data_IF_270215230131
#
_entry.id   IF_270215230131
#
_cell.length_a   1.000
_cell.length_b   1.000
_cell.length_c   1.000
_cell.angle_alpha   90.00
_cell.angle_beta   90.00
_cell.angle_gamma   90.00
#
_symmetry.space_group_name_H-M   'P 1'
#
loop_
_entity.id
_entity.type
_entity.pdbx_description
1 polymer ?
#
# COMPACT_ATOMS: atom_id res chain seq x y z
N UNK A 1 4.88 -13.43 31.32
CA UNK A 1 4.67 -13.48 30.87
C UNK A 1 3.85 -13.00 29.40
N UNK A 2 4.14 -11.45 29.45
CA UNK A 2 3.70 -10.79 28.33
C UNK A 2 4.94 -10.93 26.77
N UNK A 3 5.76 -11.09 27.20
CA UNK A 3 7.28 -11.26 26.66
C UNK A 3 7.09 -12.59 25.66
N UNK A 4 6.63 -13.87 25.96
CA UNK A 4 6.83 -15.02 25.48
C UNK A 4 5.02 -14.90 24.83
N UNK A 5 4.22 -14.42 24.92
CA UNK A 5 3.46 -14.21 24.28
C UNK A 5 3.68 -13.59 22.76
N UNK A 6 4.23 -12.09 23.39
CA UNK A 6 4.96 -11.50 22.11
C UNK A 6 5.85 -11.98 21.10
N UNK A 7 7.09 -13.10 21.56
CA UNK A 7 7.39 -13.65 20.93
C UNK A 7 6.72 -15.04 19.91
N UNK A 8 6.04 -15.30 21.13
CA UNK A 8 5.07 -16.55 19.56
C UNK A 8 3.99 -15.88 18.65
N UNK A 9 3.69 -14.73 19.23
CA UNK A 9 3.02 -13.56 18.13
C UNK A 9 3.77 -13.53 17.26
N UNK A 10 5.07 -12.51 17.27
CA UNK A 10 6.31 -12.59 16.34
C UNK A 10 6.27 -13.46 15.64
N UNK A 11 6.53 -14.62 15.78
CA UNK A 11 7.11 -15.82 15.39
C UNK A 11 5.88 -16.57 14.49
N UNK A 12 4.92 -16.38 14.84
CA UNK A 12 3.32 -17.33 14.08
C UNK A 12 2.64 -16.09 13.21
N UNK A 13 2.92 -15.15 13.11
CA UNK A 13 2.45 -13.98 12.28
C UNK A 13 3.57 -13.52 11.51
N UNK A 14 5.02 -13.27 11.93
CA UNK A 14 5.87 -13.30 10.80
C UNK A 14 6.56 -14.35 10.20
N UNK A 15 6.62 -15.50 10.52
CA UNK A 15 6.97 -16.82 9.84
C UNK A 15 5.88 -17.45 9.64
N UNK A 16 5.04 -17.43 9.43
CA UNK A 16 3.76 -18.10 8.83
C UNK A 16 2.78 -17.71 8.25
N UNK A 17 2.36 -16.67 8.66
CA UNK A 17 1.15 -15.80 8.55
C UNK A 17 1.44 -14.83 7.27
N UNK A 18 2.70 -14.20 7.08
CA UNK A 18 3.25 -13.61 5.81
C UNK A 18 3.85 -13.81 5.01
N UNK A 19 4.54 -15.08 4.82
CA UNK A 19 4.96 -16.02 3.58
C UNK A 19 4.13 -16.44 3.15
N UNK A 20 3.02 -16.79 3.97
CA UNK A 20 1.62 -17.72 3.11
C UNK A 20 0.52 -16.57 2.70
N UNK A 21 0.84 -14.93 3.43
CA UNK A 21 -0.18 -14.22 2.37
C UNK A 21 0.37 -13.48 1.42
N UNK A 22 1.60 -13.88 1.32
CA UNK A 22 2.53 -12.97 0.14
C UNK A 22 2.29 -14.21 -0.71
N UNK A 23 2.21 -15.54 -0.59
CA UNK A 23 1.82 -16.47 -1.68
C UNK A 23 0.68 -17.16 -2.10
N UNK A 24 -0.45 -16.16 -1.24
CA UNK A 24 -1.80 -15.82 -1.66
C UNK A 24 -1.94 -14.84 -2.40
N UNK A 25 -1.28 -13.78 -2.02
CA UNK A 25 -0.84 -12.69 -3.11
C UNK A 25 -0.28 -12.86 -4.45
N UNK A 26 0.77 -13.07 -4.72
CA UNK A 26 0.75 -13.93 -6.04
C UNK A 26 0.05 -14.53 -6.34
N UNK A 27 -0.84 -15.35 -6.24
CA UNK A 27 -1.33 -16.35 -6.58
C UNK A 27 -3.33 -15.86 -7.27
N UNK A 28 -3.58 -14.57 -6.25
CA UNK A 28 -5.10 -14.09 -6.23
C UNK A 28 -4.83 -12.78 -7.05
N UNK A 29 -5.39 -12.89 -8.04
CA UNK A 29 -5.10 -11.99 -9.09
C UNK A 29 -6.01 -10.27 -8.93
N UNK A 30 -6.76 -10.34 -7.54
CA UNK A 30 -7.46 -9.43 -7.43
C UNK A 30 -7.18 -8.35 -6.20
N UNK A 31 -6.62 -7.49 -6.19
CA UNK A 31 -6.32 -6.99 -4.77
C UNK A 31 -7.14 -6.12 -4.61
N UNK A 32 -8.35 -5.52 -4.79
CA UNK A 32 -9.85 -5.25 -4.14
C UNK A 32 -10.32 -6.35 -3.57
N UNK A 33 -10.64 -7.26 -4.00
CA UNK A 33 -11.39 -8.42 -3.71
C UNK A 33 -10.60 -8.93 -2.76
N UNK A 34 -8.97 -8.86 -2.14
CA UNK A 34 -8.36 -9.75 -1.52
C UNK A 34 -8.21 -8.43 0.12
N UNK A 35 -8.22 -7.42 -0.03
CA UNK A 35 -8.37 -6.60 1.07
C UNK A 35 -10.08 -6.92 1.59
N UNK A 36 -10.49 -6.88 0.70
CA UNK A 36 -12.50 -6.74 1.39
C UNK A 36 -12.81 -8.57 1.70
N UNK A 37 -11.78 -9.43 1.27
CA UNK A 37 -11.91 -10.71 2.19
C UNK A 37 -11.27 -10.73 3.02
N UNK A 38 -10.06 -9.97 3.56
CA UNK A 38 -9.71 -9.72 4.44
C UNK A 38 -10.12 -9.14 5.48
N UNK A 39 -11.31 -7.74 5.22
CA UNK A 39 -11.57 -6.76 5.96
C UNK A 39 -13.10 -8.01 6.62
N UNK A 40 -13.65 -8.98 6.20
CA UNK A 40 -14.32 -9.84 6.44
C UNK A 40 -14.22 -10.74 7.04
N UNK A 41 -12.88 -11.12 6.84
CA UNK A 41 -12.30 -12.11 7.48
C UNK A 41 -12.19 -11.25 9.43
N UNK A 42 -11.94 -10.16 9.38
CA UNK A 42 -11.11 -9.19 10.48
C UNK A 42 -12.48 -9.16 11.15
N UNK A 43 -13.46 -9.00 10.55
CA UNK A 43 -15.19 -8.74 11.00
C UNK A 43 -15.59 -9.57 11.77
N UNK A 44 -15.84 -11.36 11.03
CA UNK A 44 -15.79 -12.00 11.61
C UNK A 44 -15.33 -12.79 13.05
N UNK A 45 -13.63 -12.47 13.06
CA UNK A 45 -12.84 -13.13 14.08
C UNK A 45 -12.66 -12.13 15.09
N UNK A 46 -13.29 -10.84 14.98
CA UNK A 46 -13.42 -9.61 15.92
C UNK A 46 -14.65 -9.58 16.92
N UNK A 47 -15.99 -10.30 16.00
CA UNK A 47 -17.27 -10.31 16.68
C UNK A 47 -16.83 -11.72 17.61
N UNK A 48 -16.42 -12.72 16.95
CA UNK A 48 -15.95 -14.43 17.91
C UNK A 48 -15.29 -13.71 19.07
N UNK A 49 -14.58 -13.02 18.57
CA UNK A 49 -13.64 -12.56 19.92
C UNK A 49 -14.19 -11.58 21.37
N UNK A 50 -15.09 -10.70 20.72
CA UNK A 50 -15.88 -10.01 21.87
C UNK A 50 -16.96 -10.68 22.02
N UNK A 51 -17.85 -11.39 21.63
CA UNK A 51 -18.34 -12.62 21.87
C UNK A 51 -17.95 -13.10 23.15
N UNK A 52 -16.37 -13.82 22.97
CA UNK A 52 -16.15 -14.90 23.81
C UNK A 52 -15.48 -13.93 24.66
N UNK A 53 -15.22 -12.74 25.16
CA UNK A 53 -14.93 -11.59 26.05
C UNK A 53 -16.20 -11.44 26.96
N UNK A 54 -17.33 -11.06 26.37
CA UNK A 54 -18.76 -10.82 26.86
C UNK A 54 -19.30 -11.86 27.82
N UNK A 55 -19.24 -13.47 27.49
CA UNK A 55 -19.13 -14.60 28.02
C UNK A 55 -18.41 -15.06 29.19
N UNK A 56 -16.79 -14.98 28.91
CA UNK A 56 -15.74 -15.58 29.80
C UNK A 56 -15.17 -14.71 30.21
N UNK A 57 -15.08 -13.41 30.14
CA UNK A 57 -14.42 -12.76 30.76
C UNK A 57 -14.77 -12.78 32.50
N UNK A 58 -13.91 -13.13 33.61
CA UNK A 58 -13.50 -13.42 34.67
C UNK A 58 -14.35 -14.51 35.08
N UNK A 59 -14.52 -15.78 34.01
CA UNK A 59 -15.06 -17.04 34.46
C UNK A 59 -13.78 -18.61 34.44
N UNK A 60 -13.70 -19.36 35.87
CA UNK A 60 -12.82 -20.05 35.87
C UNK A 60 -13.01 -21.29 33.79
N UNK A 61 -13.67 -20.24 33.19
CA UNK A 61 -14.25 -21.86 32.11
C UNK A 61 -12.53 -21.61 31.12
N UNK A 62 -11.42 -22.39 31.65
CA UNK A 62 -10.27 -23.05 30.86
C UNK A 62 -10.81 -22.49 29.20
N UNK A 63 -12.01 -23.71 29.06
CA UNK A 63 -11.85 -23.85 27.15
C UNK A 63 -12.58 -22.18 26.85
N UNK A 64 -13.36 -21.34 27.30
CA UNK A 64 -13.78 -20.07 26.48
C UNK A 64 -12.69 -19.34 26.72
N UNK A 65 -12.05 -19.12 27.64
CA UNK A 65 -10.48 -18.11 27.38
C UNK A 65 -9.53 -18.94 26.52
N UNK A 66 -9.33 -20.00 25.94
CA UNK A 66 -8.73 -20.48 24.88
C UNK A 66 -9.41 -20.17 23.84
N UNK A 67 -10.67 -20.40 23.54
CA UNK A 67 -11.12 -19.90 22.29
C UNK A 67 -11.20 -18.28 21.77
N UNK A 68 -11.08 -17.61 23.11
CA UNK A 68 -10.69 -15.98 22.80
C UNK A 68 -9.51 -15.63 22.83
N UNK A 69 -8.27 -17.05 23.04
CA UNK A 69 -6.82 -16.64 22.59
C UNK A 69 -6.92 -16.73 21.50
N UNK A 70 -7.19 -17.98 21.11
CA UNK A 70 -6.81 -18.38 19.35
C UNK A 70 -7.56 -17.70 18.21
N UNK A 71 -9.16 -16.97 18.56
CA UNK A 71 -9.61 -15.93 18.00
C UNK A 71 -9.16 -14.86 17.90
N UNK A 72 -8.27 -14.24 19.08
CA UNK A 72 -7.51 -13.29 18.53
C UNK A 72 -6.30 -13.65 18.05
N UNK A 73 -5.42 -14.41 18.02
CA UNK A 73 -4.52 -14.88 17.27
C UNK A 73 -5.15 -15.17 16.01
N UNK A 74 -5.96 -15.76 15.68
CA UNK A 74 -6.56 -16.11 14.20
C UNK A 74 -6.98 -14.67 13.45
N UNK A 75 -7.46 -13.67 13.74
CA UNK A 75 -7.83 -12.41 13.62
C UNK A 75 -6.30 -11.60 13.64
N UNK A 76 -5.73 -11.62 14.24
CA UNK A 76 -4.40 -11.06 13.62
C UNK A 76 -3.28 -12.18 12.49
N UNK A 77 -3.50 -13.27 11.92
CA UNK A 77 -2.86 -13.91 11.31
C UNK A 77 -4.00 -13.49 9.81
N UNK A 78 -5.00 -12.79 10.19
CA UNK A 78 -5.78 -13.02 8.79
C UNK A 78 -5.77 -11.26 8.21
N UNK A 79 -4.90 -10.53 9.67
CA UNK A 79 -4.54 -8.79 9.15
C UNK A 79 -3.56 -9.13 9.12
N UNK A 80 -2.18 -9.36 9.10
CA UNK A 80 -1.27 -9.49 8.83
C UNK A 80 -1.48 -10.17 6.74
N UNK A 81 -1.58 -11.31 7.21
CA UNK A 81 -1.56 -12.14 5.71
C UNK A 81 -2.58 -10.98 4.29
N UNK A 82 -3.40 -10.77 5.13
CA UNK A 82 -4.85 -10.14 3.62
C UNK A 82 -4.78 -8.60 3.80
N UNK A 83 -4.80 -8.07 5.07
CA UNK A 83 -4.96 -6.26 5.32
C UNK A 83 -3.36 -6.20 4.94
N UNK A 84 -2.49 -5.84 5.88
CA UNK A 84 -1.22 -4.91 5.70
C UNK A 84 -0.67 -5.60 4.52
N UNK A 85 -0.97 -6.47 4.16
CA UNK A 85 0.41 -7.07 3.09
C UNK A 85 -0.42 -6.03 1.95
N UNK A 86 -1.81 -6.20 1.73
CA UNK A 86 -2.31 -5.34 0.35
C UNK A 86 -2.28 -4.19 0.66
N UNK A 87 -2.48 -3.71 2.05
CA UNK A 87 -2.14 -1.72 2.24
C UNK A 87 -0.81 -1.29 1.55
N UNK A 88 0.07 -1.66 1.86
CA UNK A 88 1.69 -1.85 1.36
C UNK A 88 2.29 -1.76 -0.16
N UNK A 89 0.99 -2.83 -0.91
CA UNK A 89 1.29 -3.17 -2.18
C UNK A 89 0.25 -2.27 -2.98
N UNK A 90 -0.72 -2.07 -2.19
CA UNK A 90 -1.60 -0.79 -3.20
C UNK A 90 -1.19 0.66 -2.99
N UNK A 91 -0.41 0.96 -1.87
CA UNK A 91 0.25 2.46 -1.86
C UNK A 91 1.30 2.07 -3.08
N UNK A 92 2.25 0.89 -3.16
CA UNK A 92 3.61 0.88 -4.12
C UNK A 92 2.55 0.80 -5.12
N UNK A 93 1.47 0.35 -5.92
CA UNK A 93 0.90 0.40 -6.76
C UNK A 93 0.76 1.88 -7.92
N UNK A 94 -0.41 2.25 -6.48
CA UNK A 94 -1.08 3.46 -6.90
C UNK A 94 0.16 4.52 -7.23
N UNK A 95 1.28 4.98 -6.60
CA UNK A 95 2.82 5.75 -6.82
C UNK A 95 3.59 5.45 -8.07
N UNK A 96 3.93 6.66 -8.86
CA UNK A 96 4.71 6.15 -9.77
C UNK A 96 6.29 6.40 -8.66
N UNK A 97 7.10 5.57 -9.84
CA UNK A 97 8.51 5.14 -8.86
C UNK A 97 8.97 6.50 -7.87
N UNK A 98 9.24 7.66 -8.91
CA UNK A 98 9.52 8.47 -8.38
C UNK A 98 9.53 9.20 -7.22
N UNK A 99 8.03 8.71 -7.06
CA UNK A 99 7.23 9.82 -6.15
C UNK A 99 6.68 8.45 -4.62
N UNK A 100 6.97 7.23 -4.94
CA UNK A 100 6.66 6.13 -4.10
C UNK A 100 7.15 6.06 -3.03
N UNK A 101 8.93 6.35 -2.45
CA UNK A 101 9.47 6.54 -1.34
C UNK A 101 8.51 7.31 -0.69
N UNK A 102 7.86 8.57 -0.87
CA UNK A 102 7.11 9.49 -0.47
C UNK A 102 5.68 9.15 0.06
N UNK A 103 4.72 8.60 -1.11
CA UNK A 103 3.84 8.12 -0.81
C UNK A 103 4.19 7.24 0.36
N UNK A 104 4.99 6.46 0.39
CA UNK A 104 4.58 5.45 1.29
C UNK A 104 4.97 5.77 2.65
N UNK A 105 6.03 6.74 2.62
CA UNK A 105 6.51 7.77 4.23
C UNK A 105 5.14 8.48 4.76
N UNK A 106 4.25 8.93 4.10
CA UNK A 106 2.92 9.63 4.17
C UNK A 106 1.73 8.51 4.87
N UNK A 107 1.70 7.38 4.22
CA UNK A 107 1.09 5.94 4.84
C UNK A 107 1.34 5.69 5.99
N UNK A 108 2.78 5.07 5.68
CA UNK A 108 3.11 4.91 7.38
C UNK A 108 3.35 5.69 8.54
N UNK A 109 3.51 7.05 7.94
CA UNK A 109 2.81 8.51 9.06
C UNK A 109 1.28 8.13 9.71
N UNK A 110 0.23 7.75 8.67
CA UNK A 110 -0.78 7.54 9.36
C UNK A 110 -1.32 6.59 9.72
N UNK A 111 -0.85 5.32 9.24
CA UNK A 111 -0.85 4.38 10.17
C UNK A 111 0.01 4.26 11.52
N UNK A 112 1.00 4.85 11.73
CA UNK A 112 1.21 4.72 12.85
C UNK A 112 0.72 6.06 14.10
N UNK A 113 0.26 6.82 13.37
CA UNK A 113 -0.59 8.04 13.92
C UNK A 113 -1.54 7.71 14.64
N UNK A 114 -2.35 6.70 13.53
CA UNK A 114 -3.86 5.72 13.68
C UNK A 114 -3.55 4.52 15.23
N UNK A 115 -2.57 4.37 15.31
CA UNK A 115 -1.81 2.75 15.71
C UNK A 115 -1.61 3.47 17.43
N UNK A 116 -0.83 4.75 17.05
CA UNK A 116 -0.71 5.75 18.92
C UNK A 116 -2.05 5.88 19.30
N UNK A 117 -3.17 6.77 18.44
CA UNK A 117 -4.53 6.92 19.24
C UNK A 117 -4.97 5.80 19.53
N UNK A 118 -5.50 4.41 18.70
CA UNK A 118 -5.56 3.23 19.16
C UNK A 118 -4.96 2.58 20.34
N UNK A 119 -3.91 2.88 20.66
CA UNK A 119 -2.89 2.15 21.54
C UNK A 119 -3.52 3.01 23.02
N UNK A 120 -3.49 3.98 22.53
CA UNK A 120 -3.85 5.17 24.13
C UNK A 120 -5.32 5.21 24.45
N UNK A 121 -6.31 4.95 23.93
CA UNK A 121 -7.80 4.83 23.86
C UNK A 121 -8.15 3.59 24.00
N UNK A 122 -7.74 2.10 23.97
CA UNK A 122 -7.68 1.29 24.17
C UNK A 122 -7.40 1.02 26.04
N UNK A 123 -6.95 1.10 26.53
CA UNK A 123 -7.27 1.05 27.78
C UNK A 123 -8.06 2.07 28.89
N UNK A 124 -8.18 3.24 28.35
CA UNK A 124 -9.09 3.89 28.75
C UNK A 124 -10.79 3.49 28.31
N UNK A 125 -10.86 2.92 27.19
CA UNK A 125 -11.94 2.43 26.65
C UNK A 125 -12.67 0.66 27.20
N UNK A 126 -11.39 0.46 27.55
CA UNK A 126 -11.62 -1.48 28.30
C UNK A 126 -12.01 -0.84 29.70
N UNK A 127 -11.48 0.51 30.20
CA UNK A 127 -11.68 0.51 31.63
C UNK A 127 -13.13 0.98 31.97
N UNK A 128 -13.91 1.20 30.90
CA UNK A 128 -14.70 2.13 31.13
C UNK A 128 -16.16 1.56 30.67
N UNK A 129 -15.82 1.00 29.27
CA UNK A 129 -16.65 0.69 29.01
C UNK A 129 -16.66 -1.05 28.55
N UNK A 130 -15.34 -1.46 28.80
CA UNK A 130 -15.45 -3.17 29.09
C UNK A 130 -15.55 -3.75 27.73
N UNK A 131 -16.23 -5.26 27.30
CA UNK A 131 -16.45 -5.49 26.05
C UNK A 131 -16.68 -4.89 24.90
N UNK A 132 -17.81 -3.34 25.64
CA UNK A 132 -18.33 -2.64 24.49
C UNK A 132 -17.38 -2.22 23.59
N UNK A 133 -16.20 -1.80 23.74
CA UNK A 133 -14.71 -1.12 23.01
C UNK A 133 -14.87 -1.94 21.90
N UNK A 134 -14.79 -3.43 21.70
CA UNK A 134 -14.75 -4.36 20.86
C UNK A 134 -15.30 -3.49 19.72
N UNK A 135 -16.40 -3.45 19.93
CA UNK A 135 -17.47 -3.01 18.95
C UNK A 135 -17.26 -1.82 18.42
N UNK A 136 -16.36 -0.75 18.66
CA UNK A 136 -16.23 0.04 17.65
C UNK A 136 -15.50 -0.43 16.67
N UNK A 137 -14.12 -1.35 17.11
CA UNK A 137 -13.85 -1.92 16.14
C UNK A 137 -14.32 -2.44 14.46
N UNK A 138 -15.27 -3.34 15.12
CA UNK A 138 -16.07 -3.93 14.18
C UNK A 138 -17.58 -2.94 13.23
N UNK A 139 -17.76 -1.73 13.92
CA UNK A 139 -18.03 -0.83 13.44
C UNK A 139 -17.11 -0.33 12.10
N UNK A 140 -15.76 -0.14 12.64
CA UNK A 140 -15.28 0.78 11.51
C UNK A 140 -14.70 -0.80 10.52
N UNK A 141 -14.59 -1.45 10.75
CA UNK A 141 -14.54 -3.15 9.49
C UNK A 141 -16.08 -2.91 8.53
N UNK A 142 -16.84 -2.87 9.40
CA UNK A 142 -17.96 -2.56 7.98
C UNK A 142 -18.30 -1.29 7.82
N UNK A 143 -17.64 -0.07 8.24
CA UNK A 143 -17.71 1.21 7.42
C UNK A 143 -16.74 1.18 6.19
N UNK A 144 -15.54 0.09 6.39
CA UNK A 144 -14.87 0.58 5.39
C UNK A 144 -14.72 -0.80 4.32
N UNK A 145 -15.58 -1.48 4.36
CA UNK A 145 -15.87 -2.41 3.22
C UNK A 145 -16.88 -1.67 2.07
N UNK A 146 -17.55 -0.83 2.32
CA UNK A 146 -18.42 -0.23 1.52
C UNK A 146 -17.44 1.07 0.68
N UNK A 147 -16.15 1.46 1.67
CA UNK A 147 -15.70 2.34 1.24
C UNK A 147 -14.33 1.68 0.25
N UNK A 148 -13.91 0.58 0.73
CA UNK A 148 -12.89 0.00 -0.45
C UNK A 148 -13.73 -0.45 -1.60
N UNK A 149 -15.10 -0.64 -1.36
CA UNK A 149 -15.46 -0.93 -2.76
C UNK A 149 -16.00 -0.04 -4.03
N UNK A 150 -15.98 0.94 -3.00
CA UNK A 150 -16.59 2.35 -4.01
C UNK A 150 -15.30 2.97 -4.47
N UNK A 151 -14.20 3.59 -3.48
CA UNK A 151 -13.29 4.10 -3.83
C UNK A 151 -11.97 3.61 -4.18
N UNK A 152 -11.46 2.23 -4.06
CA UNK A 152 -10.21 1.28 -4.43
C UNK A 152 -11.00 1.07 -6.22
N UNK A 153 -10.11 1.48 -7.04
CA UNK A 153 -10.12 1.32 -8.18
C UNK A 153 -9.13 -0.22 -8.50
N UNK A 154 -9.32 -1.32 -9.15
CA UNK A 154 -9.26 -2.79 -9.07
C UNK A 154 -7.67 -2.49 -9.87
N UNK A 155 -6.78 -2.44 -9.06
CA UNK A 155 -5.41 -2.55 -10.23
C UNK A 155 -4.97 -3.84 -10.25
N UNK A 156 -5.42 -4.66 -10.27
CA UNK A 156 -5.20 -5.99 -10.43
C UNK A 156 -5.08 -6.46 -11.85
N UNK A 157 -3.97 -6.89 -12.72
CA UNK A 157 -3.91 -6.46 -14.14
C UNK A 157 -3.42 -5.52 -14.62
N UNK A 158 -2.87 -3.99 -14.36
CA UNK A 158 -2.13 -2.75 -14.98
C UNK A 158 -0.46 -3.35 -15.05
N UNK A 159 0.05 -3.20 -15.95
CA UNK A 159 1.68 -2.66 -15.73
C UNK A 159 1.56 -1.26 -14.93
N UNK A 160 2.72 -1.43 -14.43
CA UNK A 160 2.81 -0.07 -13.06
C UNK A 160 2.71 1.20 -14.21
N UNK A 161 3.09 0.78 -15.80
CA UNK A 161 3.86 1.63 -17.00
C UNK A 161 1.64 2.48 -17.57
N UNK A 162 1.14 0.91 -17.35
CA UNK A 162 -0.59 1.46 -18.02
C UNK A 162 -1.19 2.39 -16.74
N UNK A 163 -1.06 2.19 -15.03
CA UNK A 163 -1.19 2.39 -13.72
C UNK A 163 -1.17 4.40 -14.39
N UNK A 164 0.33 4.68 -14.43
CA UNK A 164 1.01 5.92 -14.30
C UNK A 164 -0.11 6.41 -15.56
N UNK A 165 -0.05 6.14 -16.34
CA UNK A 165 -0.60 6.50 -18.17
C UNK A 165 -2.27 6.89 -17.68
N UNK A 166 -2.80 6.11 -16.67
CA UNK A 166 -4.40 5.88 -16.53
C UNK A 166 -4.38 7.44 -15.15
N UNK A 167 -3.39 7.90 -14.32
CA UNK A 167 -2.99 8.87 -13.53
C UNK A 167 -2.71 10.03 -14.60
N UNK A 168 -2.22 9.91 -15.35
CA UNK A 168 -2.25 11.56 -16.17
C UNK A 168 -0.54 11.63 -16.57
N UNK A 169 0.60 10.72 -15.87
CA UNK A 169 1.56 10.87 -16.15
C UNK A 169 2.22 10.77 -17.69
N UNK A 170 3.13 11.44 -17.80
CA UNK A 170 3.31 11.08 -19.43
C UNK A 170 4.56 10.04 -19.23
N UNK A 171 4.34 8.99 -19.41
CA UNK A 171 5.00 7.84 -19.85
C UNK A 171 5.63 8.12 -21.37
N UNK A 172 6.88 8.37 -20.80
CA UNK A 172 7.87 8.47 -21.79
C UNK A 172 7.53 6.81 -22.89
N UNK A 173 7.49 7.10 -23.79
CA UNK A 173 6.88 5.58 -24.33
C UNK A 173 8.10 4.52 -24.72
N UNK A 174 8.49 3.66 -23.88
CA UNK A 174 9.42 2.69 -24.39
C UNK A 174 9.36 2.52 -25.70
N UNK A 175 10.53 2.74 -26.26
CA UNK A 175 10.15 2.30 -28.17
C UNK A 175 10.48 0.80 -28.31
N UNK A 176 10.35 0.29 -27.08
CA UNK A 176 10.35 -1.67 -27.71
C UNK A 176 8.77 -1.84 -27.79
N UNK A 177 8.02 -1.39 -27.77
CA UNK A 177 6.37 -1.61 -27.97
C UNK A 177 5.84 -0.77 -29.09
N UNK A 178 6.40 -0.12 -29.99
CA UNK A 178 5.62 0.40 -30.93
C UNK A 178 5.13 -0.38 -32.07
N UNK A 179 4.15 -0.54 -32.55
CA UNK A 179 3.54 -0.93 -33.23
C UNK A 179 4.23 -0.32 -35.02
N UNK A 180 4.72 -0.98 -35.92
CA UNK A 180 5.56 -0.56 -36.96
C UNK A 180 4.77 0.87 -37.45
N UNK A 181 3.73 0.77 -37.52
CA UNK A 181 3.15 2.79 -37.69
C UNK A 181 3.96 3.54 -36.79
N UNK A 182 3.90 3.18 -35.32
CA UNK A 182 3.97 4.67 -34.24
C UNK A 182 5.85 4.35 -34.86
N UNK A 183 6.01 3.60 -34.65
CA UNK A 183 7.97 3.95 -35.41
C UNK A 183 8.28 5.04 -36.32
N UNK A 184 6.97 4.81 -37.50
CA UNK A 184 7.50 5.47 -38.60
C UNK A 184 7.24 7.10 -38.28
N UNK A 185 6.02 7.25 -37.46
CA UNK A 185 5.76 8.92 -36.99
C UNK A 185 7.13 9.49 -36.17
N UNK A 186 7.67 8.77 -35.04
CA UNK A 186 8.21 8.39 -33.82
C UNK A 186 9.72 8.73 -35.09
N UNK A 187 10.47 8.82 -36.13
CA UNK A 187 10.92 8.74 -37.16
C UNK A 187 11.30 9.70 -37.67
N UNK A 188 9.93 10.65 -37.99
CA UNK A 188 10.02 11.46 -38.96
C UNK A 188 9.90 12.63 -38.17
N UNK A 189 9.11 12.61 -36.47
CA UNK A 189 9.41 13.64 -35.66
C UNK A 189 10.56 13.82 -35.49
N UNK A 190 11.05 12.83 -34.88
CA UNK A 190 13.02 12.61 -34.54
C UNK A 190 13.93 13.39 -35.89
N UNK A 191 13.23 12.94 -37.04
CA UNK A 191 13.84 13.93 -38.38
C UNK A 191 13.79 15.27 -38.30
N UNK A 192 12.86 15.35 -37.78
CA UNK A 192 12.29 17.03 -38.38
C UNK A 192 12.69 18.04 -36.87
N UNK A 193 13.07 17.23 -35.95
CA UNK A 193 13.17 17.38 -34.60
C UNK A 193 15.07 17.63 -34.89
N UNK A 194 15.74 18.19 -35.12
CA UNK A 194 17.23 17.80 -35.62
C UNK A 194 17.89 18.45 -34.82
N UNK A 195 18.18 17.76 -33.38
CA UNK A 195 18.74 17.80 -32.13
C UNK A 195 20.13 18.06 -32.04
N UNK A 196 20.63 17.37 -32.96
CA UNK A 196 22.12 17.13 -33.21
C UNK A 196 22.69 18.61 -33.72
N UNK A 197 21.92 19.34 -34.27
CA UNK A 197 22.88 20.54 -35.16
C UNK A 197 22.17 21.69 -34.05
N UNK A 198 21.72 21.75 -32.83
CA UNK A 198 21.46 22.48 -31.67
C UNK A 198 22.26 22.91 -31.30
N UNK A 199 22.77 21.86 -30.88
CA UNK A 199 24.34 21.79 -29.59
C UNK A 199 25.43 22.46 -30.82
N UNK A 200 25.59 22.24 -31.81
CA UNK A 200 26.55 22.49 -33.14
C UNK A 200 26.43 24.17 -33.23
N UNK A 201 25.70 24.56 -33.35
CA UNK A 201 25.01 25.97 -33.56
C UNK A 201 24.94 26.60 -32.20
N UNK A 202 24.57 25.97 -30.94
CA UNK A 202 25.04 26.85 -29.83
C UNK A 202 26.33 27.01 -29.44
N UNK A 203 27.27 25.85 -29.86
CA UNK A 203 28.85 25.99 -29.50
C UNK A 203 29.62 27.47 -31.26
N UNK A 204 29.51 26.90 -32.09
CA UNK A 204 29.57 28.04 -32.65
C UNK A 204 29.34 29.75 -32.62
N UNK A 205 27.89 29.91 -32.30
CA UNK A 205 27.42 31.11 -31.80
C UNK A 205 28.15 31.70 -30.09
N UNK A 206 28.75 30.91 -29.35
CA UNK A 206 29.24 31.52 -28.50
C UNK A 206 30.51 31.40 -28.86
N UNK A 207 31.39 30.23 -29.89
CA UNK A 207 32.88 31.14 -30.22
C UNK A 207 32.99 31.84 -30.94
N UNK A 208 32.01 32.73 -31.61
CA UNK A 208 31.65 33.81 -32.57
C UNK A 208 31.75 34.99 -31.31
N UNK A 209 30.49 35.03 -30.56
CA UNK A 209 30.76 36.05 -29.51
C UNK A 209 31.73 36.05 -28.59
N UNK A 210 32.48 35.03 -28.32
CA UNK A 210 33.58 35.22 -27.62
C UNK A 210 35.00 35.92 -28.41
N UNK A 211 34.78 36.20 -30.00
CA UNK A 211 36.28 37.01 -30.34
C UNK A 211 35.66 37.73 -31.02
N UNK A 212 34.31 38.67 -30.89
CA UNK A 212 33.96 40.18 -31.12
C UNK A 212 34.19 40.60 -30.26
N UNK A 213 34.20 40.12 -28.66
CA UNK A 213 34.04 41.01 -27.32
C UNK A 213 35.72 41.46 -27.34
N UNK A 214 37.23 40.54 -27.49
CA UNK A 214 38.45 40.30 -27.73
C UNK A 214 38.84 41.86 -28.45
N UNK A 215 38.12 41.85 -29.66
CA UNK A 215 38.63 42.64 -30.83
C UNK A 215 38.37 44.37 -30.53
N UNK A 216 37.34 44.35 -29.48
CA UNK A 216 36.19 45.85 -29.23
C UNK A 216 37.09 46.79 -27.97
N UNK A 217 38.06 45.64 -27.43
CA UNK A 217 38.95 46.27 -26.11
C UNK A 217 40.28 46.51 -26.39
N UNK A 218 40.92 45.99 -27.47
CA UNK A 218 42.30 46.47 -27.67
C UNK A 218 42.22 47.75 -28.44
#
# INVERSE_FOLDING_TARGET
MPLLLSALWLTTAGVICNPLGAWLHDKVNSRRWMFIVGLFRCLITTSGFAACIAEFSGTSNQAGNAAGVFLVFLYLAFQGALCDTTMYLYVAEIFPTEIRPIGMGFSLFGQFTSTIILLQTAPIGIVIVGWKYYLVIIVWCIFLIPMVYLFFPETAKLSLEEISARFGDDVAVRITDVSDDQRKELDDFLKTTDVVHMEARVDEKKARVGDEDITTMA
#
